data_IF_873906981217
#
_entry.id   IF_873906981217
#
_cell.length_a   1.000
_cell.length_b   1.000
_cell.length_c   1.000
_cell.angle_alpha   90.00
_cell.angle_beta   90.00
_cell.angle_gamma   90.00
#
_symmetry.space_group_name_H-M   'P 1'
#
loop_
_entity.id
_entity.type
_entity.pdbx_description
1 polymer ?
#
# COMPACT_ATOMS: atom_id res chain seq x y z
N UNK A 1 7.09 14.04 -29.69
CA UNK A 1 5.44 14.46 -29.64
C UNK A 1 4.63 13.45 -30.87
N UNK A 2 3.26 13.36 -29.77
CA UNK A 2 2.16 12.33 -30.26
C UNK A 2 1.68 12.90 -31.87
N UNK A 3 1.87 12.31 -32.88
CA UNK A 3 1.62 12.90 -34.21
C UNK A 3 0.15 12.67 -34.54
N UNK A 4 0.24 11.63 -34.60
CA UNK A 4 -1.68 10.92 -34.84
C UNK A 4 -2.56 11.30 -33.78
N UNK A 5 -3.87 11.70 -33.80
CA UNK A 5 -4.74 12.22 -32.55
C UNK A 5 -5.04 11.18 -31.86
N UNK A 6 -4.73 9.46 -31.69
CA UNK A 6 -4.88 9.13 -31.56
C UNK A 6 -4.08 9.13 -29.93
N UNK A 7 -2.60 9.32 -30.37
CA UNK A 7 -1.15 9.56 -29.75
C UNK A 7 -1.56 10.43 -28.75
N UNK A 8 -1.95 11.96 -29.31
CA UNK A 8 -2.74 12.98 -28.64
C UNK A 8 -3.82 12.40 -27.28
N UNK A 9 -4.67 12.09 -27.33
CA UNK A 9 -5.14 11.42 -26.69
C UNK A 9 -5.02 10.05 -25.67
N UNK A 10 -3.42 9.48 -26.33
CA UNK A 10 -3.50 8.71 -25.04
C UNK A 10 -2.61 9.01 -23.97
N UNK A 11 -1.62 10.31 -24.68
CA UNK A 11 -0.77 11.14 -24.07
C UNK A 11 -1.41 11.97 -22.68
N UNK A 12 -2.60 12.79 -23.47
CA UNK A 12 -3.85 13.33 -22.42
C UNK A 12 -3.79 12.81 -21.16
N UNK A 13 -4.88 11.46 -21.58
CA UNK A 13 -4.80 10.24 -20.65
C UNK A 13 -4.01 10.04 -19.73
N UNK A 14 -2.90 9.87 -20.10
CA UNK A 14 -1.87 8.97 -19.35
C UNK A 14 -1.24 9.97 -18.20
N UNK A 15 -1.23 11.51 -18.74
CA UNK A 15 -0.97 12.50 -17.63
C UNK A 15 -1.74 12.70 -16.30
N UNK A 16 -2.78 12.41 -17.02
CA UNK A 16 -4.21 12.23 -16.07
C UNK A 16 -4.29 11.57 -15.14
N UNK A 17 -3.82 10.47 -15.50
CA UNK A 17 -3.42 9.35 -14.73
C UNK A 17 -2.24 9.15 -13.86
N UNK A 18 -1.19 9.81 -14.59
CA UNK A 18 0.17 9.85 -13.67
C UNK A 18 -0.13 10.74 -12.41
N UNK A 19 -0.70 11.93 -12.88
CA UNK A 19 -1.12 12.78 -11.51
C UNK A 19 -1.82 12.21 -10.36
N UNK A 20 -2.75 11.51 -10.15
CA UNK A 20 -3.41 10.65 -9.49
C UNK A 20 -2.50 9.62 -8.76
N UNK A 21 -1.81 8.46 -9.63
CA UNK A 21 -1.13 7.50 -9.29
C UNK A 21 0.23 8.26 -8.45
N UNK A 22 0.56 9.45 -9.01
CA UNK A 22 1.73 9.99 -8.36
C UNK A 22 1.43 10.21 -6.95
N UNK A 23 0.24 10.78 -6.68
CA UNK A 23 -0.44 11.86 -5.49
C UNK A 23 -0.88 10.30 -4.61
N UNK A 24 -0.76 9.17 -4.81
CA UNK A 24 -0.87 7.81 -4.57
C UNK A 24 0.36 7.34 -3.94
N UNK A 25 1.11 7.26 -4.77
CA UNK A 25 2.39 7.04 -4.48
C UNK A 25 3.41 7.51 -3.43
N UNK A 26 3.29 8.87 -3.40
CA UNK A 26 3.85 9.98 -2.12
C UNK A 26 3.19 9.29 -1.26
N UNK A 27 1.73 9.32 -0.80
CA UNK A 27 1.04 8.79 0.20
C UNK A 27 1.54 7.79 1.03
N UNK A 28 1.76 6.69 -0.16
CA UNK A 28 2.63 5.09 0.58
C UNK A 28 3.76 5.03 0.79
N UNK A 29 4.91 6.18 0.38
CA UNK A 29 5.97 6.05 0.48
C UNK A 29 6.11 6.76 1.64
N UNK A 30 5.51 7.82 2.31
CA UNK A 30 5.44 8.52 3.80
C UNK A 30 4.95 7.87 4.70
N UNK A 31 3.76 6.87 4.51
CA UNK A 31 2.73 5.74 5.14
C UNK A 31 4.30 4.58 5.29
N UNK A 32 5.23 4.27 4.84
CA UNK A 32 6.28 3.54 4.44
C UNK A 32 7.69 4.15 5.74
N UNK A 33 7.41 4.97 5.13
CA UNK A 33 8.68 5.42 6.10
C UNK A 33 8.44 5.78 7.77
N UNK A 34 7.18 6.52 7.78
CA UNK A 34 6.66 6.29 9.03
C UNK A 34 6.27 5.13 9.94
N UNK A 35 5.89 4.19 8.92
CA UNK A 35 6.02 3.08 9.35
C UNK A 35 6.96 2.60 10.16
N UNK A 36 8.07 2.56 9.39
CA UNK A 36 9.40 2.45 10.02
C UNK A 36 10.34 2.94 10.76
N UNK A 37 10.07 4.07 10.95
CA UNK A 37 10.69 4.98 12.21
C UNK A 37 9.85 4.95 13.38
N UNK A 38 8.49 5.27 13.49
CA UNK A 38 7.68 5.00 14.81
C UNK A 38 7.35 4.04 15.05
N UNK A 39 7.33 2.81 14.25
CA UNK A 39 7.42 1.49 14.93
C UNK A 39 6.33 1.36 15.05
N UNK A 40 4.96 1.75 15.78
CA UNK A 40 3.57 1.87 16.19
C UNK A 40 2.41 0.89 15.00
N UNK A 41 2.09 0.34 15.83
CA UNK A 41 1.32 -0.60 15.71
C UNK A 41 0.32 0.19 14.31
N UNK A 42 -0.46 1.47 14.98
CA UNK A 42 -1.61 2.05 14.06
C UNK A 42 -0.71 2.32 13.15
N UNK A 43 0.60 2.92 12.46
CA UNK A 43 1.22 3.19 11.42
C UNK A 43 1.87 1.82 10.76
N UNK A 44 1.80 0.70 10.70
CA UNK A 44 1.87 -0.51 10.24
C UNK A 44 0.58 -0.78 9.68
N UNK A 45 -0.22 -0.85 10.42
CA UNK A 45 -1.80 -0.79 9.94
C UNK A 45 -2.44 -0.26 8.66
N UNK A 46 -1.68 1.32 8.97
CA UNK A 46 -2.05 1.99 8.15
C UNK A 46 -1.31 1.60 6.59
N UNK A 47 -0.09 1.30 7.20
CA UNK A 47 0.61 1.00 5.59
C UNK A 47 0.39 -0.36 5.21
N UNK A 48 0.53 -1.34 5.75
CA UNK A 48 -0.26 -2.60 5.46
C UNK A 48 -1.42 -2.08 4.36
N UNK A 49 -2.82 -1.71 5.20
CA UNK A 49 -3.85 -1.39 4.12
C UNK A 49 -3.57 -0.41 2.62
N UNK A 50 -2.44 0.32 2.74
CA UNK A 50 -2.17 1.16 1.77
C UNK A 50 -1.61 0.25 1.11
N UNK A 51 -0.32 -0.56 1.04
CA UNK A 51 0.05 -2.00 0.17
C UNK A 51 -0.75 -2.45 -0.51
N UNK A 52 -2.06 -3.16 0.27
CA UNK A 52 -3.25 -3.36 -0.64
C UNK A 52 -4.15 -2.61 -1.65
N UNK A 53 -4.04 -1.96 -1.19
CA UNK A 53 -5.09 -0.95 -2.18
C UNK A 53 -3.85 -0.13 -2.68
N UNK A 54 -2.90 -0.20 -2.91
CA UNK A 54 -1.75 -0.06 -3.67
C UNK A 54 -1.58 -1.12 -5.03
N UNK A 55 -2.27 -2.50 -4.55
CA UNK A 55 -2.04 -3.91 -5.57
C UNK A 55 -3.52 -3.51 -6.08
N UNK A 56 -4.59 -3.31 -5.51
CA UNK A 56 -5.92 -2.85 -6.39
C UNK A 56 -5.99 -2.10 -7.36
N UNK A 57 -4.96 -0.65 -6.93
CA UNK A 57 -4.75 0.45 -7.86
C UNK A 57 -3.86 0.33 -9.71
N UNK A 58 -3.44 -1.20 -9.36
CA UNK A 58 -2.08 -1.74 -10.40
C UNK A 58 -0.73 -1.05 -10.01
N UNK A 59 -0.55 -0.18 -8.63
CA UNK A 59 0.37 0.30 -9.21
C UNK A 59 1.72 -0.27 -8.45
N UNK A 60 1.17 -1.77 -7.42
CA UNK A 60 2.15 -2.56 -7.43
C UNK A 60 2.02 -3.59 -7.26
N UNK A 61 2.98 -4.75 -7.56
CA UNK A 61 2.24 -5.94 -8.13
C UNK A 61 2.18 -6.90 -6.74
N UNK A 62 1.72 -7.94 -6.35
CA UNK A 62 1.14 -8.99 -5.44
C UNK A 62 2.32 -9.20 -4.82
N UNK A 63 3.52 -9.89 -5.16
CA UNK A 63 4.60 -9.73 -4.08
C UNK A 63 5.43 -8.95 -3.94
N UNK A 64 5.02 -8.00 -4.36
CA UNK A 64 5.83 -6.54 -4.05
C UNK A 64 5.10 -6.07 -2.41
N UNK A 65 3.69 -6.06 -2.72
CA UNK A 65 2.82 -6.23 -1.51
C UNK A 65 2.86 -6.90 -0.51
N UNK A 66 3.03 -8.01 -0.60
CA UNK A 66 3.32 -9.15 0.31
C UNK A 66 4.68 -8.76 0.99
N UNK A 67 5.64 -9.08 0.29
CA UNK A 67 7.02 -8.69 0.61
C UNK A 67 7.57 -7.52 1.41
N UNK A 68 6.50 -6.08 1.50
CA UNK A 68 6.36 -5.40 2.69
C UNK A 68 5.27 -5.32 3.56
N UNK A 69 4.99 -5.92 3.26
CA UNK A 69 3.58 -6.78 4.66
C UNK A 69 4.61 -7.29 5.75
N UNK A 70 5.16 -8.74 4.98
CA UNK A 70 6.30 -9.24 5.89
C UNK A 70 7.29 -8.07 6.66
N UNK A 71 8.07 -7.39 5.70
CA UNK A 71 8.75 -6.63 6.42
C UNK A 71 8.56 -5.85 7.30
N UNK A 72 6.57 -5.69 6.92
CA UNK A 72 6.37 -4.50 8.61
C UNK A 72 6.05 -5.17 9.50
N UNK A 73 5.71 -6.78 9.49
CA UNK A 73 5.39 -7.55 10.47
C UNK A 73 6.06 -7.83 11.40
N UNK A 74 8.02 -8.12 11.25
CA UNK A 74 8.94 -7.96 11.75
C UNK A 74 9.45 -6.92 12.46
N UNK A 75 8.99 -5.41 12.36
CA UNK A 75 9.15 -4.11 13.14
C UNK A 75 8.17 -4.18 14.46
N UNK A 76 6.88 -5.04 14.48
CA UNK A 76 6.70 -4.94 15.43
C UNK A 76 6.88 -5.89 16.49
N UNK A 77 7.01 -5.86 17.76
CA UNK A 77 6.92 -6.90 19.01
C UNK A 77 5.85 -8.05 18.53
N UNK A 78 6.31 -9.01 18.57
CA UNK A 78 4.97 -10.05 18.04
C UNK A 78 4.37 -10.06 19.02
N UNK A 79 3.17 -9.72 19.26
CA UNK A 79 1.91 -9.76 19.95
C UNK A 79 1.38 -10.92 19.62
N UNK A 80 2.09 -12.11 20.91
CA UNK A 80 1.19 -12.83 21.41
C UNK A 80 -0.27 -13.12 20.96
N UNK A 81 -0.80 -13.82 19.71
CA UNK A 81 -2.06 -14.10 19.90
C UNK A 81 -2.61 -14.48 21.22
N UNK A 82 -3.26 -13.66 22.17
CA UNK A 82 -4.50 -13.79 22.96
C UNK A 82 -5.57 -14.77 22.40
N UNK A 83 -5.79 -15.98 21.99
CA UNK A 83 -6.43 -16.76 21.17
C UNK A 83 -7.49 -16.45 21.83
N UNK A 84 -8.74 -15.97 21.24
CA UNK A 84 -9.79 -15.61 21.82
C UNK A 84 -10.20 -16.81 22.20
N UNK A 85 -10.07 -17.33 23.68
CA UNK A 85 -11.25 -18.32 24.09
C UNK A 85 -12.77 -17.81 24.56
N UNK A 86 -13.82 -18.07 23.07
CA UNK A 86 -14.89 -17.33 23.68
C UNK A 86 -16.17 -17.66 22.05
N UNK A 87 -15.99 -18.99 21.73
CA UNK A 87 -16.72 -19.42 21.11
C UNK A 87 -17.01 -21.28 21.95
N UNK A 88 -16.90 -21.19 23.08
CA UNK A 88 -17.22 -22.81 23.74
C UNK A 88 -17.52 -22.41 25.32
N UNK A 89 -19.25 -21.91 24.68
CA UNK A 89 -20.22 -21.82 25.95
C UNK A 89 -21.69 -20.92 25.97
N UNK A 90 -22.56 -21.67 24.82
CA UNK A 90 -24.02 -22.04 25.48
C UNK A 90 -24.80 -22.52 24.44
#
# INVERSE_FOLDING_TARGET
MPVTKTAKRALRGSLKKAGVNNAFRKSFEISLRIAKKEKSQKAVVKAGSLADKAVKRGLIHKNKASRIKSMLSKLTPTVSTKKSKKSAKK
#
